data_IF_183497368832
#
_entry.id   IF_183497368832
#
_cell.length_a   1.000
_cell.length_b   1.000
_cell.length_c   1.000
_cell.angle_alpha   90.00
_cell.angle_beta   90.00
_cell.angle_gamma   90.00
#
_symmetry.space_group_name_H-M   'P 1'
#
loop_
_entity.id
_entity.type
_entity.pdbx_description
1 polymer ?
#
# COMPACT_ATOMS: atom_id res chain seq x y z
N UNK A 1 -20.17 -13.86 -7.24
CA UNK A 1 -19.59 -14.00 -5.62
C UNK A 1 -18.26 -12.44 -5.80
N UNK A 2 -17.65 -12.29 -6.53
CA UNK A 2 -17.07 -11.29 -6.45
C UNK A 2 -17.35 -10.23 -6.93
N UNK A 3 -18.55 -9.48 -7.43
CA UNK A 3 -18.69 -8.45 -7.89
C UNK A 3 -18.63 -7.23 -7.09
N UNK A 4 -19.45 -7.67 -5.59
CA UNK A 4 -19.30 -6.62 -4.68
C UNK A 4 -17.94 -6.29 -4.12
N UNK A 5 -17.28 -7.19 -4.05
CA UNK A 5 -15.87 -6.96 -3.63
C UNK A 5 -15.09 -5.89 -4.89
N UNK A 6 -14.86 -6.31 -6.03
CA UNK A 6 -14.53 -5.55 -7.04
C UNK A 6 -14.84 -4.30 -6.72
N UNK A 7 -16.18 -4.01 -6.84
CA UNK A 7 -17.10 -2.87 -7.04
C UNK A 7 -16.40 -1.81 -5.89
N UNK A 8 -16.51 -2.67 -4.54
CA UNK A 8 -16.66 -1.75 -3.33
C UNK A 8 -14.76 -1.39 -3.06
N UNK A 9 -13.45 -2.16 -3.58
CA UNK A 9 -12.59 -2.24 -4.02
C UNK A 9 -11.90 -0.88 -5.13
N UNK A 10 -12.57 -1.45 -6.21
CA UNK A 10 -11.82 -0.89 -7.53
C UNK A 10 -12.78 0.16 -7.94
N UNK A 11 -13.77 0.01 -8.24
CA UNK A 11 -15.08 0.52 -9.11
C UNK A 11 -15.91 1.49 -8.60
N UNK A 12 -15.63 1.88 -7.18
CA UNK A 12 -16.38 2.55 -6.48
C UNK A 12 -15.44 3.68 -6.45
N UNK A 13 -14.33 3.92 -6.59
CA UNK A 13 -13.20 4.76 -6.44
C UNK A 13 -13.07 5.34 -7.95
N UNK A 14 -12.94 6.93 -7.61
CA UNK A 14 -12.61 7.53 -8.99
C UNK A 14 -11.11 7.36 -9.10
N UNK A 15 -10.08 7.55 -8.98
CA UNK A 15 -8.52 7.53 -8.60
C UNK A 15 -7.75 6.50 -8.21
N UNK A 16 -6.77 5.91 -8.38
CA UNK A 16 -6.01 4.91 -8.46
C UNK A 16 -5.36 5.11 -6.96
N UNK A 17 -5.30 6.28 -6.48
CA UNK A 17 -4.85 6.62 -4.80
C UNK A 17 -5.67 6.06 -4.17
N UNK A 18 -7.24 6.47 -4.05
CA UNK A 18 -8.66 6.51 -3.43
C UNK A 18 -8.43 4.52 -3.08
N UNK A 19 -8.32 3.84 -4.32
CA UNK A 19 -8.58 2.22 -4.39
C UNK A 19 -7.51 1.81 -3.56
N UNK A 20 -6.37 2.30 -3.31
CA UNK A 20 -5.06 2.03 -2.99
C UNK A 20 -4.90 2.37 -1.42
N UNK A 21 -5.49 3.53 -0.75
CA UNK A 21 -5.48 3.76 0.17
C UNK A 21 -7.02 2.97 1.36
N UNK A 22 -8.04 2.35 -0.02
CA UNK A 22 -8.86 2.00 0.67
C UNK A 22 -8.73 0.19 1.09
N UNK A 23 -7.67 -0.07 -0.35
CA UNK A 23 -7.01 -1.42 0.32
C UNK A 23 -6.08 -1.49 1.59
N UNK A 24 -5.31 -0.89 1.69
CA UNK A 24 -4.44 -0.27 2.38
C UNK A 24 -4.91 -0.62 3.95
N UNK A 25 -5.90 0.65 3.98
CA UNK A 25 -6.94 0.84 5.21
C UNK A 25 -7.57 -0.83 5.49
N UNK A 26 -7.97 -1.24 4.74
CA UNK A 26 -8.68 -2.27 5.39
C UNK A 26 -7.81 -3.55 5.39
N UNK A 27 -6.57 -3.91 4.96
CA UNK A 27 -5.58 -4.65 4.88
C UNK A 27 -5.28 -4.42 6.61
N UNK A 28 -4.26 -3.03 7.18
CA UNK A 28 -3.93 -2.56 8.32
C UNK A 28 -4.63 -2.53 9.50
N UNK A 29 -5.94 -2.42 9.40
CA UNK A 29 -7.21 -2.18 10.57
C UNK A 29 -6.72 -3.04 11.46
N UNK A 30 -7.17 -2.25 12.72
CA UNK A 30 -6.86 -3.28 14.10
C UNK A 30 -7.67 -2.74 14.99
N UNK A 31 -8.24 -3.38 16.09
CA UNK A 31 -9.25 -2.93 17.39
C UNK A 31 -8.98 -1.42 17.80
N UNK A 32 -7.59 -1.03 17.49
CA UNK A 32 -7.32 0.14 18.40
C UNK A 32 -7.26 1.21 17.09
N UNK A 33 -7.32 0.81 15.86
CA UNK A 33 -7.19 1.86 14.39
C UNK A 33 -8.21 1.23 13.68
N UNK A 34 -9.32 1.79 13.38
CA UNK A 34 -10.26 1.45 12.31
C UNK A 34 -9.85 1.72 11.28
N UNK A 35 -9.87 1.12 9.75
CA UNK A 35 -9.85 1.46 8.43
C UNK A 35 -10.16 3.05 8.13
N UNK A 36 -11.11 3.09 8.38
CA UNK A 36 -11.56 4.53 8.25
C UNK A 36 -10.68 5.87 8.59
N UNK A 37 -10.09 5.85 10.03
CA UNK A 37 -8.67 6.40 10.64
C UNK A 37 -7.67 6.32 10.02
N UNK A 38 -7.21 5.21 9.66
CA UNK A 38 -6.03 4.92 8.33
C UNK A 38 -6.43 5.27 7.36
N UNK A 39 -7.46 5.65 6.72
CA UNK A 39 -7.52 6.25 5.61
C UNK A 39 -7.60 7.37 5.05
N UNK A 40 -7.89 7.76 5.82
CA UNK A 40 -7.73 9.66 6.33
C UNK A 40 -5.90 10.07 6.30
N UNK A 41 -5.77 8.81 7.06
CA UNK A 41 -4.16 9.20 7.33
C UNK A 41 -3.27 9.34 5.99
N UNK A 42 -3.49 8.00 5.48
CA UNK A 42 -3.18 7.46 3.79
C UNK A 42 -3.26 8.20 2.97
N UNK A 43 -4.54 9.24 3.06
CA UNK A 43 -5.00 10.33 1.82
C UNK A 43 -4.26 11.53 2.31
N UNK A 44 -3.93 11.43 3.24
CA UNK A 44 -3.17 12.98 4.04
C UNK A 44 -1.71 12.77 3.53
N UNK A 45 -0.90 11.48 3.48
CA UNK A 45 0.12 11.50 3.14
C UNK A 45 0.21 11.33 1.49
N UNK A 46 -0.56 10.76 0.64
CA UNK A 46 -0.49 10.66 -0.59
C UNK A 46 -0.72 11.96 -1.57
N UNK A 47 -1.58 13.03 -0.42
CA UNK A 47 -1.69 14.44 -0.89
C UNK A 47 -0.82 15.18 -0.71
N UNK A 48 -0.03 15.21 0.27
CA UNK A 48 1.41 15.50 0.65
C UNK A 48 2.60 15.12 -0.11
N UNK A 49 2.55 14.32 -1.20
CA UNK A 49 3.74 13.55 -1.56
C UNK A 49 3.04 12.77 -2.72
N UNK A 50 2.83 13.90 -4.08
CA UNK A 50 2.33 13.05 -5.24
C UNK A 50 3.47 11.71 -5.83
N UNK A 51 4.67 11.68 -5.54
CA UNK A 51 5.43 10.73 -6.00
C UNK A 51 5.32 9.52 -5.35
N UNK A 52 4.56 9.28 -4.54
CA UNK A 52 4.01 7.93 -4.16
C UNK A 52 3.32 7.33 -5.03
N UNK A 53 2.35 8.28 -5.68
CA UNK A 53 1.29 7.92 -7.00
C UNK A 53 2.01 7.20 -7.82
N UNK A 54 2.88 7.97 -8.34
CA UNK A 54 4.25 7.15 -9.31
C UNK A 54 4.51 5.89 -9.16
N UNK A 55 5.22 6.13 -7.78
CA UNK A 55 6.12 4.97 -7.57
C UNK A 55 4.94 3.90 -7.59
N UNK A 56 3.87 3.63 -7.27
CA UNK A 56 2.96 2.94 -7.16
C UNK A 56 2.42 2.45 -8.40
N UNK A 57 2.29 3.58 -9.47
CA UNK A 57 2.33 2.79 -11.00
C UNK A 57 2.98 2.05 -11.26
N UNK A 58 4.36 2.54 -11.11
CA UNK A 58 5.63 2.09 -11.64
C UNK A 58 5.57 0.68 -10.95
N UNK A 59 5.68 0.43 -9.69
CA UNK A 59 5.80 -0.89 -9.18
C UNK A 59 4.76 -1.57 -9.54
N UNK A 60 3.09 -1.14 -9.69
CA UNK A 60 2.33 -2.07 -10.81
C UNK A 60 2.88 -2.57 -12.29
N UNK A 61 3.70 -2.08 -12.81
CA UNK A 61 4.09 -1.69 -14.03
C UNK A 61 5.36 -2.74 -13.97
N UNK A 62 6.20 -2.85 -13.11
CA UNK A 62 7.22 -3.54 -12.65
C UNK A 62 6.70 -5.20 -12.40
N UNK A 63 5.87 -5.19 -11.43
CA UNK A 63 5.17 -6.52 -11.01
C UNK A 63 4.38 -6.92 -12.29
N UNK A 64 3.82 -6.16 -13.46
CA UNK A 64 3.17 -6.85 -14.82
C UNK A 64 3.97 -7.22 -15.78
N UNK A 65 5.82 -6.29 -15.71
CA UNK A 65 6.64 -7.04 -16.76
C UNK A 65 7.37 -8.22 -15.96
N UNK A 66 7.30 -8.40 -14.92
CA UNK A 66 8.30 -9.49 -14.52
C UNK A 66 7.88 -10.27 -13.51
N UNK A 67 6.81 -10.54 -13.68
CA UNK A 67 5.92 -11.37 -12.69
C UNK A 67 5.19 -12.50 -13.94
N UNK A 68 5.65 -13.41 -14.44
CA UNK A 68 4.53 -14.23 -15.34
C UNK A 68 3.26 -15.01 -14.25
N UNK A 69 3.35 -14.81 -13.57
CA UNK A 69 1.71 -15.57 -12.90
C UNK A 69 1.29 -14.17 -13.46
N UNK A 70 1.58 -12.57 -13.18
CA UNK A 70 0.39 -11.28 -12.98
C UNK A 70 -0.01 -11.13 -14.70
N UNK A 71 -1.22 -11.29 -14.83
CA UNK A 71 -1.64 -10.96 -16.19
C UNK A 71 -2.59 -9.55 -16.68
N UNK A 72 -2.94 -9.04 -15.04
CA UNK A 72 -3.66 -7.92 -15.45
C UNK A 72 -3.22 -6.79 -14.01
N UNK A 73 -2.93 -5.63 -14.46
CA UNK A 73 -2.68 -4.31 -13.41
C UNK A 73 -3.60 -4.81 -11.77
N UNK A 74 -4.80 -5.17 -12.11
CA UNK A 74 -5.37 -4.95 -11.05
C UNK A 74 -4.75 -5.70 -9.92
N UNK A 75 -4.05 -6.73 -10.57
CA UNK A 75 -3.82 -8.08 -9.43
C UNK A 75 -2.91 -7.68 -8.41
N UNK A 76 -1.66 -7.02 -8.54
CA UNK A 76 -0.89 -6.36 -7.64
C UNK A 76 -1.88 -5.80 -6.24
N UNK A 77 -2.77 -4.94 -6.86
CA UNK A 77 -3.50 -3.65 -6.06
C UNK A 77 -4.65 -5.19 -5.12
N UNK A 78 -5.11 -5.96 -5.69
CA UNK A 78 -6.53 -6.52 -5.17
C UNK A 78 -5.50 -7.86 -4.22
N UNK A 79 -4.11 -8.05 -4.85
CA UNK A 79 -3.96 -9.60 -4.10
C UNK A 79 -2.26 -9.74 -3.98
N UNK A 80 -1.10 -8.72 -4.42
CA UNK A 80 -0.26 -9.07 -3.97
C UNK A 80 0.46 -8.60 -2.50
N UNK A 81 0.66 -9.00 -1.75
CA UNK A 81 1.01 -8.64 0.11
C UNK A 81 2.64 -7.80 -0.80
N UNK A 82 3.33 -8.53 -1.01
CA UNK A 82 4.48 -7.67 -1.39
C UNK A 82 4.43 -6.04 -2.23
N UNK A 83 3.68 -6.24 -3.15
CA UNK A 83 3.03 -4.83 -3.53
C UNK A 83 2.32 -3.87 -2.53
N UNK A 84 1.40 -4.50 -1.86
CA UNK A 84 0.71 -3.35 -1.02
C UNK A 84 1.39 -3.44 1.03
N UNK A 85 2.43 -4.39 0.82
CA UNK A 85 3.60 -3.95 1.93
C UNK A 85 4.32 -2.78 1.24
N UNK A 86 4.75 -2.54 -0.01
CA UNK A 86 5.90 -1.87 -0.36
C UNK A 86 5.15 -0.19 -0.14
N UNK A 87 4.01 -0.25 -0.81
CA UNK A 87 2.85 1.03 -0.48
C UNK A 87 2.98 1.71 0.67
N UNK A 88 2.41 0.68 1.44
CA UNK A 88 2.04 1.04 3.00
C UNK A 88 3.60 1.36 3.45
N UNK A 89 4.87 0.83 3.24
CA UNK A 89 5.99 1.18 3.62
C UNK A 89 6.35 2.37 3.21
N UNK A 90 5.87 3.23 2.03
CA UNK A 90 6.45 4.69 1.35
C UNK A 90 5.73 5.31 2.38
N UNK A 91 4.41 5.14 3.04
CA UNK A 91 3.40 5.95 3.60
C UNK A 91 4.04 6.20 5.14
N UNK A 92 4.96 4.66 5.33
CA UNK A 92 5.65 4.73 6.92
C UNK A 92 6.71 5.81 6.78
N UNK A 93 7.31 5.58 5.64
CA UNK A 93 8.41 6.68 5.07
C UNK A 93 8.34 7.92 5.42
N UNK A 94 7.11 8.29 4.97
CA UNK A 94 6.54 9.69 4.91
C UNK A 94 6.16 10.28 6.33
N UNK A 95 5.77 9.55 6.58
CA UNK A 95 5.96 9.97 8.54
C UNK A 95 7.03 9.94 8.78
N UNK A 96 7.65 8.90 9.00
CA UNK A 96 8.85 8.92 9.11
C UNK A 96 10.04 10.23 9.57
N UNK A 97 9.91 10.68 7.65
CA UNK A 97 10.22 12.14 7.55
C UNK A 97 9.59 13.21 8.00
N UNK A 98 8.74 13.35 8.97
CA UNK A 98 8.11 14.44 9.31
C UNK A 98 8.28 14.27 10.73
N UNK A 99 9.03 13.57 11.52
CA UNK A 99 9.12 13.27 12.90
C UNK A 99 8.29 12.71 13.46
N UNK A 100 6.95 11.64 12.72
CA UNK A 100 5.65 11.08 13.32
C UNK A 100 6.14 10.06 13.56
N UNK A 101 7.33 9.39 13.98
CA UNK A 101 7.81 8.13 14.51
C UNK A 101 7.06 7.34 15.35
N UNK A 102 6.67 7.62 15.98
CA UNK A 102 5.32 6.35 16.69
C UNK A 102 4.38 6.52 15.81
N UNK A 103 3.93 7.22 14.97
CA UNK A 103 2.87 7.01 13.65
C UNK A 103 3.50 5.45 12.78
N UNK A 104 4.89 5.59 12.06
CA UNK A 104 5.79 5.13 11.55
C UNK A 104 6.02 3.80 11.99
N UNK A 105 6.47 3.94 12.83
CA UNK A 105 6.93 2.19 13.71
C UNK A 105 5.50 1.59 13.68
N UNK A 106 4.73 2.05 14.03
CA UNK A 106 3.11 1.35 14.41
C UNK A 106 2.76 1.36 12.99
N UNK A 107 2.63 2.02 11.36
CA UNK A 107 2.35 0.85 10.20
C UNK A 107 3.51 0.08 10.55
N UNK A 108 4.93 0.35 10.57
CA UNK A 108 5.75 -0.83 9.81
C UNK A 108 5.29 -2.11 10.76
N UNK A 109 4.81 -2.01 12.06
CA UNK A 109 4.28 -3.26 12.83
C UNK A 109 3.41 -3.99 11.97
N UNK A 110 2.42 -3.00 11.85
CA UNK A 110 0.57 -3.54 11.31
C UNK A 110 1.23 -4.18 9.74
N UNK A 111 2.35 -3.19 9.07
CA UNK A 111 3.13 -4.12 7.24
C UNK A 111 3.41 -5.50 7.89
N UNK A 112 4.29 -5.71 8.50
CA UNK A 112 4.99 -6.94 9.76
C UNK A 112 3.91 -8.45 9.30
N UNK A 113 3.05 -7.74 10.36
CA UNK A 113 1.76 -8.81 11.01
C UNK A 113 1.09 -9.34 9.51
N UNK A 114 0.61 -7.57 8.96
CA UNK A 114 -0.33 -8.23 7.78
C UNK A 114 -0.06 -9.13 6.82
N UNK A 115 1.20 -8.46 6.11
CA UNK A 115 1.99 -8.50 5.01
C UNK A 115 3.27 -9.46 5.19
N UNK A 116 3.77 -9.88 6.32
CA UNK A 116 4.91 -10.84 6.75
C UNK A 116 6.39 -10.09 5.73
N UNK A 117 6.17 -9.16 5.97
CA UNK A 117 7.52 -8.08 5.20
C UNK A 117 7.39 -6.80 6.66
N UNK A 118 8.80 -6.93 6.67
CA UNK A 118 9.49 -6.01 7.71
C UNK A 118 10.45 -4.75 7.17
N UNK A 119 10.12 -3.85 6.72
CA UNK A 119 10.53 -3.04 6.37
C UNK A 119 10.94 -1.49 7.22
N UNK A 120 12.24 -1.13 7.84
CA UNK A 120 11.94 0.04 8.79
C UNK A 120 11.70 1.19 7.90
N UNK A 121 11.24 2.44 8.52
CA UNK A 121 10.66 3.36 8.00
C UNK A 121 11.73 4.14 7.77
N UNK A 122 12.69 4.69 8.04
CA UNK A 122 13.88 4.89 7.53
C UNK A 122 14.65 4.63 6.03
N UNK A 123 14.59 3.46 6.22
CA UNK A 123 14.87 2.58 4.47
C UNK A 123 14.48 3.54 3.53
N UNK A 124 15.61 3.89 2.56
CA UNK A 124 15.36 4.30 1.43
C UNK A 124 15.09 3.53 0.19
N UNK A 125 14.00 2.88 -0.60
CA UNK A 125 13.77 2.35 -1.45
C UNK A 125 12.86 3.01 -2.72
N UNK A 126 13.56 3.12 -4.26
CA UNK A 126 12.89 3.54 -5.12
C UNK A 126 11.86 3.30 -5.56
N UNK A 127 11.48 3.38 -7.07
CA UNK A 127 10.48 3.17 -7.80
C UNK A 127 10.34 2.08 -8.18
N UNK A 128 9.58 1.32 -9.18
CA UNK A 128 9.64 -0.26 -10.25
C UNK A 128 10.57 -1.35 -9.70
N UNK A 129 9.98 -0.92 -8.18
CA UNK A 129 10.18 -2.55 -7.11
C UNK A 129 9.26 -3.69 -7.57
N UNK A 130 9.57 -4.89 -7.66
CA UNK A 130 8.98 -5.82 -7.61
C UNK A 130 9.19 -7.05 -6.38
N UNK A 131 8.59 -6.77 -5.86
CA UNK A 131 8.64 -8.07 -4.23
C UNK A 131 7.63 -9.36 -4.41
N UNK A 132 8.35 -10.28 -4.88
CA UNK A 132 8.32 -11.50 -5.37
C UNK A 132 7.80 -12.46 -3.87
N UNK A 133 6.57 -12.95 -3.82
CA UNK A 133 7.05 -14.15 -2.97
C UNK A 133 6.28 -13.57 -1.12
N UNK A 134 6.26 -12.31 -1.34
CA UNK A 134 6.48 -11.98 0.52
C UNK A 134 5.03 -12.89 1.26
N UNK A 135 5.49 -13.64 2.05
CA UNK A 135 4.98 -14.80 2.49
C UNK A 135 4.06 -14.83 3.37
#
# INVERSE_FOLDING_TARGET
>A
MLSSFLHTTILNHPTLTDALCFQLASKLESVTQPALSLRDLMEEAHAADPEMVECARADIEAVRRRDPACRKYSQPLLYFKGYLALQAYRIAHHFWMQDRHHLALFLQSRISEAFAVDIHPAAQIGRGIFVDHAT
#
